data_IF_126266200152
#
_entry.id   IF_126266200152
#
_cell.length_a   1.000
_cell.length_b   1.000
_cell.length_c   1.000
_cell.angle_alpha   90.00
_cell.angle_beta   90.00
_cell.angle_gamma   90.00
#
_symmetry.space_group_name_H-M   'P 1'
#
loop_
_entity.id
_entity.type
_entity.pdbx_description
1 polymer ?
#
# COMPACT_ATOMS: atom_id res chain seq x y z
N UNK A 1 16.79 10.62 61.45
CA UNK A 1 16.09 9.85 60.36
C UNK A 1 14.92 10.12 60.44
N UNK A 2 14.37 11.03 59.66
CA UNK A 2 14.06 10.90 58.31
C UNK A 2 13.42 9.86 57.55
N UNK A 3 11.42 10.20 57.53
CA UNK A 3 10.50 10.21 56.80
C UNK A 3 10.17 10.47 55.73
N UNK A 4 10.43 11.04 54.50
CA UNK A 4 10.19 11.74 53.27
C UNK A 4 9.54 11.18 52.92
N UNK A 5 7.72 11.61 52.77
CA UNK A 5 6.47 10.85 52.12
C UNK A 5 6.88 11.55 50.29
N UNK A 6 7.04 10.56 49.75
CA UNK A 6 7.45 10.65 48.19
C UNK A 6 6.20 10.90 47.74
N UNK A 7 5.40 11.74 47.39
CA UNK A 7 4.47 11.56 46.24
C UNK A 7 4.72 11.42 45.34
N UNK A 8 4.29 10.30 44.78
CA UNK A 8 4.51 10.07 43.12
C UNK A 8 3.06 9.88 42.35
N UNK A 9 3.27 11.54 41.80
CA UNK A 9 2.03 11.98 40.94
C UNK A 9 2.44 11.41 39.26
N UNK A 10 1.49 10.38 38.92
CA UNK A 10 1.25 9.59 38.15
C UNK A 10 0.82 10.84 37.10
N UNK A 11 1.40 11.31 36.37
CA UNK A 11 1.10 11.65 35.02
C UNK A 11 0.09 11.54 33.68
N UNK A 12 -1.46 10.99 34.25
CA UNK A 12 -1.76 10.30 33.09
C UNK A 12 -1.99 11.09 31.40
N UNK A 13 -0.74 10.75 30.88
CA UNK A 13 -1.23 11.33 29.27
C UNK A 13 -2.32 10.83 28.65
N UNK A 14 -2.99 11.14 28.49
CA UNK A 14 -3.92 10.87 27.72
C UNK A 14 -3.81 9.83 26.59
N UNK A 15 -4.13 8.87 25.90
CA UNK A 15 -3.90 7.97 24.77
C UNK A 15 -4.53 8.49 23.75
N UNK A 16 -3.56 9.59 23.25
CA UNK A 16 -4.36 9.73 21.76
C UNK A 16 -3.85 8.72 20.68
N UNK A 17 -5.63 8.24 20.34
CA UNK A 17 -5.73 6.93 19.19
C UNK A 17 -5.73 7.93 18.63
N UNK A 18 -3.78 8.02 17.36
CA UNK A 18 -4.09 8.21 16.39
C UNK A 18 -4.97 8.03 15.46
N UNK A 19 -6.05 8.37 14.20
CA UNK A 19 -7.01 8.17 13.80
C UNK A 19 -6.31 7.92 12.09
N UNK A 20 -6.41 6.65 12.27
CA UNK A 20 -5.68 6.92 10.11
C UNK A 20 -5.97 7.48 9.48
N UNK A 21 -5.69 8.22 8.60
CA UNK A 21 -6.19 9.40 7.41
C UNK A 21 -6.73 9.33 6.40
N UNK A 22 -7.66 8.77 6.11
CA UNK A 22 -9.05 8.16 5.26
C UNK A 22 -8.79 7.70 3.94
N UNK A 23 -9.07 8.12 2.82
CA UNK A 23 -7.89 8.22 1.90
C UNK A 23 -7.84 9.18 1.06
N UNK A 24 -8.70 10.33 0.95
CA UNK A 24 -8.73 11.62 0.93
C UNK A 24 -7.64 12.79 1.45
N UNK A 25 -7.49 12.10 2.42
CA UNK A 25 -6.30 12.93 3.33
C UNK A 25 -4.59 12.41 3.25
N UNK A 26 -4.76 11.29 2.13
CA UNK A 26 -3.60 10.53 1.91
C UNK A 26 -2.44 11.19 0.49
N UNK A 27 -0.95 11.03 0.55
CA UNK A 27 -0.81 11.38 -0.64
C UNK A 27 -0.81 11.37 -2.15
N UNK A 28 -0.79 12.31 -2.59
CA UNK A 28 -0.78 11.84 -4.56
C UNK A 28 -0.08 12.21 -5.02
N UNK A 29 -0.27 11.49 -6.54
CA UNK A 29 0.59 12.44 -7.59
C UNK A 29 0.09 13.27 -8.64
N UNK A 30 0.39 14.22 -9.22
CA UNK A 30 -0.12 14.60 -10.30
C UNK A 30 0.01 13.90 -11.96
N UNK A 31 0.56 12.50 -12.13
CA UNK A 31 0.88 11.41 -13.15
C UNK A 31 1.10 10.45 -12.58
N UNK A 32 0.86 8.97 -13.41
CA UNK A 32 1.98 8.09 -13.14
C UNK A 32 3.63 8.28 -13.11
N UNK A 33 4.10 8.66 -13.78
CA UNK A 33 5.56 9.31 -13.93
C UNK A 33 6.25 9.26 -12.70
N UNK A 34 5.24 10.34 -12.16
CA UNK A 34 5.45 10.68 -10.86
C UNK A 34 5.28 10.25 -9.67
N UNK A 35 4.69 8.86 -9.22
CA UNK A 35 4.53 8.39 -8.29
C UNK A 35 5.28 7.06 -8.79
N UNK A 36 5.67 6.76 -9.93
CA UNK A 36 6.49 5.63 -10.34
C UNK A 36 8.11 6.13 -10.13
N UNK A 37 8.27 7.06 -10.17
CA UNK A 37 9.61 7.67 -9.66
C UNK A 37 10.01 7.71 -8.01
N UNK A 38 8.95 8.07 -7.71
CA UNK A 38 8.93 8.24 -6.27
C UNK A 38 9.09 6.84 -5.32
N UNK A 39 8.65 5.92 -5.52
CA UNK A 39 8.40 4.43 -5.65
C UNK A 39 9.76 3.72 -5.63
N UNK A 40 10.63 4.05 -7.24
CA UNK A 40 11.51 3.14 -7.54
C UNK A 40 12.77 3.85 -6.69
N UNK A 41 12.93 5.14 -6.13
CA UNK A 41 13.38 5.42 -5.06
C UNK A 41 13.65 5.29 -3.63
N UNK A 42 12.23 4.31 -3.27
CA UNK A 42 12.35 3.39 -2.16
C UNK A 42 12.74 1.93 -2.53
N UNK A 43 12.03 1.72 -3.63
CA UNK A 43 12.11 0.10 -3.64
C UNK A 43 13.19 -0.35 -4.70
N UNK A 44 13.99 -1.54 -4.83
CA UNK A 44 14.67 -2.10 -5.66
C UNK A 44 14.09 -2.69 -6.39
N UNK A 45 13.30 -2.05 -7.61
CA UNK A 45 12.76 -2.69 -8.39
C UNK A 45 14.01 -3.34 -9.73
N UNK A 46 13.40 -4.59 -10.69
CA UNK A 46 14.26 -4.94 -11.52
C UNK A 46 14.41 -4.22 -13.08
N UNK A 47 15.07 -3.82 -13.78
CA UNK A 47 15.47 -3.14 -15.02
C UNK A 47 14.35 -3.63 -16.24
N UNK A 48 13.87 -4.84 -16.12
CA UNK A 48 13.39 -5.39 -17.10
C UNK A 48 12.11 -6.58 -16.50
N UNK A 49 11.23 -5.97 -16.15
CA UNK A 49 9.67 -6.78 -15.21
C UNK A 49 9.03 -7.18 -16.13
N UNK A 50 8.28 -7.93 -15.81
CA UNK A 50 7.24 -8.48 -16.57
C UNK A 50 5.50 -7.16 -17.07
N UNK A 51 5.24 -7.73 -18.28
CA UNK A 51 4.19 -6.80 -18.72
C UNK A 51 3.35 -6.89 -17.31
N UNK A 52 2.74 -5.45 -17.20
CA UNK A 52 1.62 -5.60 -16.37
C UNK A 52 0.34 -6.07 -16.08
N UNK A 53 -0.63 -6.04 -15.25
CA UNK A 53 -1.73 -7.14 -14.57
C UNK A 53 -2.63 -6.19 -15.16
N UNK A 54 -3.94 -7.26 -16.10
CA UNK A 54 -5.23 -6.65 -16.26
C UNK A 54 -6.28 -6.71 -15.49
N UNK A 55 -6.21 -5.60 -14.66
CA UNK A 55 -7.51 -5.58 -13.56
C UNK A 55 -9.00 -5.72 -14.40
N UNK A 56 -9.70 -6.46 -14.11
CA UNK A 56 -11.46 -6.80 -14.53
C UNK A 56 -12.29 -6.70 -13.45
N UNK A 57 -12.74 -5.58 -13.54
CA UNK A 57 -14.07 -5.20 -12.97
C UNK A 57 -15.28 -5.41 -13.54
N UNK A 58 -16.42 -5.38 -12.67
CA UNK A 58 -17.83 -5.46 -13.30
C UNK A 58 -18.37 -5.47 -14.50
N UNK A 59 -17.58 -4.11 -15.09
CA UNK A 59 -17.77 -3.18 -16.36
C UNK A 59 -17.17 -3.72 -17.26
N UNK A 60 -15.81 -4.32 -16.99
CA UNK A 60 -14.66 -4.43 -17.97
C UNK A 60 -13.77 -4.02 -17.31
N UNK A 61 -12.38 -3.99 -18.40
CA UNK A 61 -10.90 -3.76 -17.65
C UNK A 61 -11.05 -2.07 -17.09
N UNK A 62 -10.63 -2.06 -15.76
CA UNK A 62 -10.39 -0.90 -15.08
C UNK A 62 -9.77 -0.25 -15.50
N UNK A 63 -9.73 1.27 -15.71
CA UNK A 63 -8.77 2.19 -16.47
C UNK A 63 -7.55 2.70 -15.10
N UNK A 64 -6.96 2.09 -15.43
CA UNK A 64 -5.52 2.29 -14.41
C UNK A 64 -3.97 2.38 -15.49
N UNK A 65 -3.27 3.47 -15.08
CA UNK A 65 -1.77 3.12 -15.46
C UNK A 65 -1.21 2.23 -14.46
N UNK A 66 0.01 1.46 -15.06
CA UNK A 66 0.22 0.04 -13.90
C UNK A 66 1.90 -0.13 -14.38
N UNK A 67 2.81 -0.23 -13.81
CA UNK A 67 3.99 -0.85 -14.05
C UNK A 67 4.33 -2.25 -12.77
N UNK A 68 5.30 -2.96 -13.28
CA UNK A 68 5.24 -4.20 -12.43
C UNK A 68 6.50 -3.57 -11.85
N UNK A 69 6.99 -3.65 -10.78
CA UNK A 69 8.54 -3.59 -10.00
C UNK A 69 9.33 -4.74 -9.89
N UNK A 70 8.51 -6.00 -9.46
CA UNK A 70 9.02 -7.24 -9.68
C UNK A 70 7.64 -8.13 -9.80
N UNK A 71 7.75 -9.61 -10.65
CA UNK A 71 6.86 -10.23 -10.79
C UNK A 71 5.64 -10.38 -9.82
N UNK A 72 5.44 -9.88 -8.61
CA UNK A 72 5.04 -9.94 -7.68
C UNK A 72 4.23 -8.72 -6.93
N UNK A 73 5.14 -7.22 -7.44
CA UNK A 73 5.08 -6.17 -6.88
C UNK A 73 4.62 -5.51 -7.93
N UNK A 74 3.66 -4.34 -8.31
CA UNK A 74 2.89 -3.62 -9.06
C UNK A 74 2.60 -2.32 -8.43
N UNK A 75 3.23 -1.05 -9.26
CA UNK A 75 2.55 0.07 -8.95
C UNK A 75 1.23 0.18 -10.17
N UNK A 76 0.26 0.69 -9.35
CA UNK A 76 -1.20 1.30 -9.81
C UNK A 76 -1.52 3.14 -9.82
N UNK A 77 -1.62 3.59 -10.68
CA UNK A 77 -2.00 5.02 -10.88
C UNK A 77 -3.75 5.36 -10.96
N UNK A 78 -4.12 6.24 -10.51
CA UNK A 78 -5.74 6.22 -11.36
C UNK A 78 -6.08 7.83 -11.39
N UNK A 79 -6.82 7.77 -12.40
CA UNK A 79 -7.18 9.58 -12.73
C UNK A 79 -8.61 9.32 -11.70
N UNK A 80 -9.47 8.51 -11.28
CA UNK A 80 -10.96 8.18 -10.19
C UNK A 80 -10.49 7.62 -9.49
N UNK A 81 -11.14 8.18 -8.22
CA UNK A 81 -11.46 7.74 -7.05
C UNK A 81 -12.41 6.07 -7.42
N UNK A 82 -13.29 5.80 -8.18
CA UNK A 82 -13.95 5.48 -8.61
C UNK A 82 -12.99 3.89 -9.07
N UNK A 83 -12.34 4.11 -10.08
CA UNK A 83 -11.77 2.98 -10.87
C UNK A 83 -10.42 2.69 -9.82
N UNK A 84 -9.80 3.54 -8.64
CA UNK A 84 -8.85 2.85 -7.86
C UNK A 84 -9.80 2.00 -6.87
N UNK A 85 -10.99 2.25 -6.40
CA UNK A 85 -11.88 1.36 -5.43
C UNK A 85 -11.65 0.27 -5.74
N UNK A 86 -12.80 0.26 -6.96
CA UNK A 86 -13.26 -1.05 -7.40
C UNK A 86 -11.66 -1.75 -8.20
N UNK A 87 -10.59 -1.47 -8.13
CA UNK A 87 -9.44 -1.97 -8.75
C UNK A 87 -8.80 -2.20 -7.20
N UNK A 88 -8.61 -1.52 -6.24
CA UNK A 88 -8.84 -2.05 -4.69
C UNK A 88 -9.66 -3.34 -4.46
N UNK A 89 -10.25 -3.43 -4.30
CA UNK A 89 -11.10 -4.26 -4.12
C UNK A 89 -11.35 -5.29 -5.26
N UNK A 90 -11.19 -4.96 -5.91
CA UNK A 90 -10.52 -6.31 -6.95
C UNK A 90 -9.10 -7.28 -6.92
N UNK A 91 -8.23 -6.77 -6.23
CA UNK A 91 -6.98 -7.06 -6.28
C UNK A 91 -6.65 -8.03 -4.28
N UNK A 92 -7.61 -7.32 -3.74
CA UNK A 92 -8.21 -7.59 -2.23
C UNK A 92 -9.02 -8.84 -2.19
N UNK A 93 -9.67 -9.02 -3.21
CA UNK A 93 -10.00 -10.25 -3.09
C UNK A 93 -9.71 -11.35 -3.69
N UNK A 94 -8.50 -11.36 -4.24
CA UNK A 94 -7.61 -12.15 -4.10
C UNK A 94 -6.70 -12.77 -3.22
N UNK A 95 -6.75 -12.22 -1.99
CA UNK A 95 -6.32 -12.77 -0.60
C UNK A 95 -7.02 -13.65 -0.53
N UNK A 96 -8.34 -13.78 -0.10
CA UNK A 96 -9.47 -14.77 0.54
C UNK A 96 -8.85 -15.76 0.75
N UNK A 97 -8.10 -16.31 0.40
CA UNK A 97 -8.38 -18.52 0.11
C UNK A 97 -6.52 -18.93 0.12
N UNK A 98 -5.87 -18.10 -0.36
CA UNK A 98 -4.50 -17.97 -1.25
C UNK A 98 -3.33 -17.27 -0.41
N UNK A 99 -3.68 -16.37 0.44
CA UNK A 99 -3.08 -15.73 0.99
C UNK A 99 -3.41 -14.91 1.36
N UNK A 100 -1.84 -13.83 2.09
CA UNK A 100 -2.32 -11.96 1.98
C UNK A 100 -2.37 -11.12 0.58
N UNK A 101 -2.58 -10.19 0.54
CA UNK A 101 -2.42 -8.71 -0.35
C UNK A 101 -1.86 -8.07 0.39
N UNK A 102 -0.44 -6.86 0.13
CA UNK A 102 -0.40 -6.31 1.05
C UNK A 102 -0.46 -4.72 0.01
N UNK A 103 -0.43 -3.65 0.43
CA UNK A 103 -0.72 -2.50 -0.49
C UNK A 103 0.23 -1.43 0.50
N UNK A 104 0.70 -0.52 -0.19
CA UNK A 104 0.61 0.72 -0.14
C UNK A 104 -0.01 1.74 -0.80
N UNK A 105 -0.69 2.22 0.37
CA UNK A 105 -1.85 3.27 -0.32
C UNK A 105 -1.69 4.54 -0.49
N UNK A 106 -1.53 5.59 -1.34
CA UNK A 106 -2.58 6.95 -1.87
C UNK A 106 -3.70 7.35 -2.10
N UNK A 107 -3.67 8.52 -2.29
CA UNK A 107 -4.95 9.52 -2.64
C UNK A 107 -5.64 8.34 -3.60
N UNK A 108 -4.82 8.21 -4.76
CA UNK A 108 -4.91 8.40 -6.25
C UNK A 108 -3.95 6.85 -6.57
N UNK A 109 -3.42 6.53 -6.24
CA UNK A 109 -2.29 5.25 -6.12
C UNK A 109 -2.11 4.05 -5.15
N UNK A 110 -1.63 3.28 -5.68
CA UNK A 110 -1.45 1.98 -4.63
C UNK A 110 0.03 1.21 -5.31
N UNK A 111 0.88 1.09 -4.48
CA UNK A 111 1.92 -0.46 -4.79
C UNK A 111 0.88 -1.20 -4.16
N UNK A 112 1.15 -2.96 -4.60
CA UNK A 112 0.59 -3.58 -4.59
C UNK A 112 1.30 -4.70 -4.26
N UNK A 113 1.29 -5.75 -3.23
CA UNK A 113 2.21 -7.07 -3.45
C UNK A 113 1.12 -8.32 -3.51
N UNK A 114 1.38 -8.94 -4.21
CA UNK A 114 0.61 -10.28 -4.04
C UNK A 114 1.48 -11.50 -4.18
N UNK A 115 2.39 -11.09 -3.54
CA UNK A 115 3.55 -12.66 -3.50
C UNK A 115 3.17 -14.24 -2.86
N UNK A 116 2.14 -13.71 -2.29
CA UNK A 116 1.29 -14.89 -1.18
C UNK A 116 0.43 -15.77 -1.84
N UNK A 117 -0.29 -15.05 -3.32
CA UNK A 117 -1.33 -15.48 -3.87
C UNK A 117 -1.10 -15.84 -4.92
N UNK A 118 -2.01 -16.50 -6.00
CA UNK A 118 -1.36 -17.18 -6.75
C UNK A 118 -1.14 -16.16 -8.68
N UNK A 119 -1.83 -15.04 -8.06
CA UNK A 119 -1.24 -13.87 -9.08
C UNK A 119 0.23 -13.63 -8.97
N UNK A 120 1.30 -14.23 -7.39
CA UNK A 120 2.28 -13.85 -7.93
C UNK A 120 3.38 -14.60 -8.66
N UNK A 121 2.75 -15.76 -9.26
CA UNK A 121 3.91 -16.34 -9.69
C UNK A 121 4.25 -17.19 -9.21
N UNK A 122 5.25 -18.56 -9.54
CA UNK A 122 6.32 -19.44 -8.98
C UNK A 122 7.87 -18.90 -8.31
N UNK A 123 8.46 -18.04 -7.83
CA UNK A 123 9.20 -17.23 -7.70
C UNK A 123 9.05 -15.68 -7.25
N UNK A 124 8.36 -15.35 -6.73
CA UNK A 124 7.95 -14.31 -6.07
C UNK A 124 8.86 -13.42 -5.63
N UNK A 125 9.03 -12.22 -5.56
CA UNK A 125 10.31 -11.58 -4.61
C UNK A 125 9.35 -9.76 -4.37
N UNK A 126 9.05 -10.39 -3.12
CA UNK A 126 8.08 -9.50 -2.21
C UNK A 126 9.29 -8.16 -1.64
N UNK A 127 8.41 -7.14 -1.78
CA UNK A 127 9.06 -5.65 -1.19
C UNK A 127 8.74 -5.27 0.00
N UNK A 128 9.31 -4.33 0.45
CA UNK A 128 9.15 -3.91 1.95
C UNK A 128 8.15 -2.40 2.00
N UNK A 129 6.98 -3.12 1.54
CA UNK A 129 5.67 -1.88 1.14
C UNK A 129 5.41 -1.03 2.98
N UNK A 130 5.81 -1.81 3.72
CA UNK A 130 5.59 -1.18 5.10
C UNK A 130 6.49 -0.11 4.95
N UNK A 131 7.73 -0.08 5.09
CA UNK A 131 9.04 1.09 4.84
C UNK A 131 8.52 2.27 3.63
N UNK A 132 7.86 1.45 2.71
CA UNK A 132 7.68 2.24 1.15
C UNK A 132 6.37 3.43 2.16
N UNK A 133 5.49 2.82 2.82
CA UNK A 133 4.22 3.67 3.06
C UNK A 133 4.75 4.81 4.29
N UNK A 134 5.70 4.08 5.08
CA UNK A 134 6.11 5.29 5.77
C UNK A 134 7.00 6.07 5.53
N UNK A 135 8.04 6.13 4.39
CA UNK A 135 8.81 6.78 3.83
C UNK A 135 7.67 8.12 2.66
N UNK A 136 6.78 7.34 1.94
CA UNK A 136 5.81 8.38 1.06
C UNK A 136 4.77 8.74 2.22
N UNK A 137 4.81 8.45 3.49
CA UNK A 137 3.50 8.97 4.26
C UNK A 137 1.96 8.87 3.56
N UNK A 138 1.77 7.21 3.45
CA UNK A 138 0.98 6.53 2.69
C UNK A 138 0.31 5.63 3.87
N UNK A 139 -0.68 4.91 3.29
CA UNK A 139 -0.75 3.61 4.86
C UNK A 139 -0.66 2.61 3.70
N UNK A 140 0.03 1.86 5.12
CA UNK A 140 -0.08 0.46 4.65
C UNK A 140 -1.12 -0.53 5.18
N UNK A 141 -1.93 -1.42 4.61
CA UNK A 141 -2.57 -2.21 5.13
C UNK A 141 -2.55 -3.77 4.44
N UNK A 142 -3.26 -4.51 5.11
CA UNK A 142 -2.98 -6.27 4.33
C UNK A 142 -4.33 -6.71 4.55
N UNK A 143 -4.82 -7.02 3.33
CA UNK A 143 -5.79 -7.40 3.06
C UNK A 143 -5.70 -9.37 3.33
N UNK A 144 -6.62 -10.02 3.61
CA UNK A 144 -6.97 -11.45 4.25
C UNK A 144 -8.16 -11.91 4.44
#
# INVERSE_FOLDING_TARGET
>A
MALAVGSLALLAAPACSAREPAVDELPSYDSFDAVREAVTEQLECEDDPPSPTRVMGDNGQIPTESEKCTPAVEIFYFDSQEARNEAYDTLASAAESDGSVYFAEGRNWFVVDYSEVAVGGDDPQSLDLAGLAEALGARYTEAT
#
